data_IF_659308939648
#
_entry.id   IF_659308939648
#
_cell.length_a   1.000
_cell.length_b   1.000
_cell.length_c   1.000
_cell.angle_alpha   90.00
_cell.angle_beta   90.00
_cell.angle_gamma   90.00
#
_symmetry.space_group_name_H-M   'P 1'
#
loop_
_entity.id
_entity.type
_entity.pdbx_description
1 polymer ?
#
# COMPACT_ATOMS: atom_id res chain seq x y z
N UNK A 1 16.35 -38.96 9.64
CA UNK A 1 15.73 -37.85 9.69
C UNK A 1 16.64 -36.74 9.05
N UNK A 2 17.91 -36.71 8.70
CA UNK A 2 19.07 -35.70 8.24
C UNK A 2 18.12 -35.71 6.61
N UNK A 3 17.47 -36.91 6.11
CA UNK A 3 17.04 -36.92 4.48
C UNK A 3 16.01 -35.90 4.49
N UNK A 4 15.25 -36.11 5.77
CA UNK A 4 14.04 -35.67 5.25
C UNK A 4 13.83 -34.00 6.10
N UNK A 5 14.93 -33.72 6.63
CA UNK A 5 15.50 -32.25 6.86
C UNK A 5 15.74 -31.67 5.41
N UNK A 6 16.89 -32.32 4.83
CA UNK A 6 18.03 -31.45 3.48
C UNK A 6 16.97 -31.03 2.63
N UNK A 7 15.68 -31.84 2.58
CA UNK A 7 14.82 -32.20 1.40
C UNK A 7 13.88 -31.56 1.68
N UNK A 8 13.54 -30.78 2.56
CA UNK A 8 12.22 -29.60 3.28
C UNK A 8 11.06 -30.73 2.81
N UNK A 9 10.51 -31.83 2.59
CA UNK A 9 9.09 -32.42 2.17
C UNK A 9 7.78 -31.62 2.26
N UNK A 10 7.92 -31.07 3.55
CA UNK A 10 6.51 -30.06 4.05
C UNK A 10 6.65 -28.77 2.48
N UNK A 11 7.64 -28.26 2.24
CA UNK A 11 7.75 -26.88 1.34
C UNK A 11 7.49 -28.20 -0.11
N UNK A 12 7.90 -29.18 -0.30
CA UNK A 12 7.67 -30.14 -1.38
C UNK A 12 6.20 -30.32 -1.57
N UNK A 13 5.62 -30.88 -0.42
CA UNK A 13 3.91 -31.27 -0.31
C UNK A 13 3.37 -29.63 -0.97
N UNK A 14 3.33 -28.49 -0.33
CA UNK A 14 3.00 -27.37 -0.85
C UNK A 14 3.73 -26.55 -2.12
N UNK A 15 4.40 -27.31 -2.60
CA UNK A 15 4.72 -26.50 -4.31
C UNK A 15 4.50 -27.23 -5.45
N UNK A 16 2.98 -28.36 -4.54
CA UNK A 16 2.61 -29.37 -5.24
C UNK A 16 3.53 -30.44 -6.04
N UNK A 17 5.00 -30.51 -5.78
CA UNK A 17 5.65 -31.58 -6.54
C UNK A 17 5.71 -33.03 -5.68
N UNK A 18 4.25 -33.52 -6.09
CA UNK A 18 4.12 -34.45 -5.47
C UNK A 18 4.91 -35.86 -6.58
N UNK A 19 5.26 -35.55 -7.11
CA UNK A 19 6.38 -36.80 -8.14
C UNK A 19 7.60 -36.95 -7.43
N UNK A 20 8.01 -35.59 -7.03
CA UNK A 20 9.53 -35.69 -6.27
C UNK A 20 9.31 -36.10 -4.63
N UNK A 21 8.37 -35.80 -4.11
CA UNK A 21 7.52 -36.52 -2.53
C UNK A 21 7.74 -37.96 -2.87
N UNK A 22 6.87 -38.66 -3.44
CA UNK A 22 6.53 -39.38 -3.79
C UNK A 22 7.89 -40.11 -4.13
N UNK A 23 8.99 -40.05 -4.87
CA UNK A 23 10.16 -41.10 -5.29
C UNK A 23 11.06 -40.34 -4.09
N UNK A 24 10.96 -39.42 -3.03
CA UNK A 24 11.57 -39.64 -1.57
C UNK A 24 11.34 -40.77 -0.86
N UNK A 25 9.69 -40.90 -0.80
CA UNK A 25 9.12 -41.93 -0.26
C UNK A 25 9.40 -43.18 -0.87
N UNK A 26 9.47 -43.39 -1.94
CA UNK A 26 10.11 -44.41 -2.44
C UNK A 26 11.27 -45.44 -2.23
N UNK A 27 12.01 -44.30 -2.15
CA UNK A 27 13.44 -44.52 -2.01
C UNK A 27 14.11 -44.89 -0.84
N UNK A 28 13.43 -43.94 0.54
CA UNK A 28 13.17 -44.63 1.93
C UNK A 28 12.64 -45.95 2.40
N UNK A 29 11.59 -46.04 1.67
CA UNK A 29 10.94 -47.88 1.69
C UNK A 29 11.71 -48.80 1.21
N UNK A 30 12.50 -48.14 -0.09
CA UNK A 30 13.86 -49.18 -0.39
C UNK A 30 14.58 -49.41 0.29
N UNK A 31 15.08 -48.66 0.89
CA UNK A 31 16.41 -48.54 2.15
C UNK A 31 15.74 -49.53 3.24
N UNK A 32 14.48 -48.98 3.89
CA UNK A 32 14.27 -49.84 4.97
C UNK A 32 13.79 -51.42 5.01
N UNK A 33 13.33 -51.84 3.36
CA UNK A 33 13.49 -53.18 2.60
C UNK A 33 14.96 -53.67 2.96
N UNK A 34 15.83 -53.09 2.18
CA UNK A 34 17.06 -53.63 2.23
C UNK A 34 18.05 -53.74 3.51
N UNK A 35 17.59 -52.67 4.71
CA UNK A 35 17.86 -52.96 5.67
C UNK A 35 17.30 -53.89 6.66
N UNK A 36 16.18 -54.32 6.98
CA UNK A 36 15.31 -55.33 6.93
C UNK A 36 15.50 -56.82 6.50
N UNK A 37 16.61 -56.84 5.52
CA UNK A 37 16.67 -58.14 5.10
C UNK A 37 18.45 -58.47 4.94
N UNK A 38 19.17 -57.64 5.43
CA UNK A 38 20.72 -56.98 5.47
C UNK A 38 21.34 -58.42 6.49
N UNK A 39 22.05 -58.91 5.93
CA UNK A 39 22.42 -60.13 7.10
C UNK A 39 23.55 -59.44 8.16
N UNK A 40 22.90 -59.21 9.05
CA UNK A 40 23.93 -58.70 10.14
C UNK A 40 24.84 -60.13 10.76
N UNK A 41 25.37 -59.67 11.42
CA UNK A 41 26.27 -60.69 12.14
C UNK A 41 25.70 -60.86 13.45
N UNK A 42 25.08 -61.88 13.63
CA UNK A 42 24.47 -62.68 14.73
C UNK A 42 25.25 -62.87 15.89
N UNK A 43 24.94 -62.04 17.03
CA UNK A 43 25.17 -62.89 18.30
C UNK A 43 23.64 -63.46 18.85
N UNK A 44 23.22 -64.33 18.56
CA UNK A 44 22.02 -64.65 18.69
C UNK A 44 21.56 -65.67 20.22
N UNK A 45 20.86 -65.26 20.87
CA UNK A 45 20.83 -65.81 22.27
C UNK A 45 20.30 -67.50 22.40
N UNK A 46 21.36 -68.35 22.87
CA UNK A 46 20.97 -69.62 22.32
C UNK A 46 19.27 -70.28 22.40
N UNK A 47 18.41 -69.09 23.29
CA UNK A 47 17.13 -69.97 23.00
C UNK A 47 16.48 -69.32 21.27
N UNK A 48 16.92 -68.58 20.68
CA UNK A 48 16.38 -67.84 19.63
C UNK A 48 16.81 -68.56 18.86
N UNK A 49 18.45 -69.70 18.23
CA UNK A 49 18.75 -70.15 17.41
C UNK A 49 17.70 -71.50 17.23
N UNK A 50 16.53 -72.07 18.79
CA UNK A 50 15.85 -72.92 18.06
C UNK A 50 14.57 -72.78 17.56
N UNK A 51 14.39 -71.34 16.75
CA UNK A 51 13.07 -70.65 16.16
C UNK A 51 14.15 -69.84 14.98
N UNK A 52 14.42 -70.13 14.06
CA UNK A 52 15.19 -69.11 13.02
C UNK A 52 14.10 -68.25 12.52
N UNK A 53 13.08 -68.83 11.90
CA UNK A 53 12.02 -68.04 11.43
C UNK A 53 11.71 -67.49 12.13
N UNK A 54 10.98 -67.12 13.26
CA UNK A 54 10.89 -66.18 14.04
C UNK A 54 11.15 -65.04 14.44
N UNK A 55 12.61 -65.39 14.71
CA UNK A 55 13.59 -64.69 14.51
C UNK A 55 14.01 -63.64 12.97
N UNK A 56 13.85 -64.30 12.25
CA UNK A 56 13.93 -63.38 11.05
C UNK A 56 12.60 -62.19 11.06
N UNK A 57 11.31 -62.97 11.59
CA UNK A 57 9.87 -62.19 10.99
C UNK A 57 10.28 -60.69 12.52
N UNK A 58 10.86 -61.34 14.02
CA UNK A 58 10.83 -60.53 15.07
C UNK A 58 11.65 -59.08 14.28
N UNK A 59 12.84 -59.79 13.95
CA UNK A 59 13.73 -58.81 13.39
C UNK A 59 13.37 -57.59 11.94
N UNK A 60 12.67 -58.09 11.27
CA UNK A 60 12.18 -57.91 10.27
C UNK A 60 10.70 -56.74 10.72
N UNK A 61 10.15 -57.15 11.52
CA UNK A 61 8.93 -55.96 12.32
C UNK A 61 9.77 -55.16 13.32
N UNK A 62 10.69 -55.43 14.17
CA UNK A 62 11.47 -54.25 14.18
C UNK A 62 12.09 -52.86 14.00
N UNK A 63 12.56 -53.40 13.16
CA UNK A 63 13.34 -52.67 11.25
C UNK A 63 12.06 -51.87 11.24
N UNK A 64 10.72 -52.09 10.94
CA UNK A 64 9.41 -51.14 10.29
C UNK A 64 9.24 -50.71 10.74
N UNK A 65 9.02 -51.29 12.26
CA UNK A 65 8.31 -50.46 13.55
C UNK A 65 9.11 -48.94 13.67
N UNK A 66 10.81 -49.60 13.87
CA UNK A 66 11.66 -48.17 14.21
C UNK A 66 11.75 -47.20 12.74
N UNK A 67 11.27 -47.47 11.67
CA UNK A 67 11.77 -46.90 10.59
C UNK A 67 10.15 -45.80 10.37
N UNK A 68 8.93 -46.59 10.87
CA UNK A 68 7.75 -45.95 11.22
C UNK A 68 7.71 -44.58 12.28
N UNK A 69 8.42 -44.99 13.00
CA UNK A 69 8.52 -43.99 14.37
C UNK A 69 9.64 -43.11 14.14
N UNK A 70 10.63 -43.49 13.71
CA UNK A 70 11.49 -42.18 13.34
C UNK A 70 11.66 -41.27 12.09
N UNK A 71 10.69 -42.03 11.09
CA UNK A 71 10.02 -40.84 9.50
C UNK A 71 8.57 -40.36 10.65
N UNK A 72 7.81 -40.54 11.28
CA UNK A 72 6.38 -39.97 11.73
C UNK A 72 7.28 -39.28 12.82
N UNK A 73 8.24 -39.16 13.67
CA UNK A 73 8.44 -38.19 14.23
C UNK A 73 9.74 -36.86 13.97
N UNK A 74 10.13 -37.14 12.71
CA UNK A 74 11.09 -36.68 11.61
C UNK A 74 10.04 -35.46 11.53
N UNK A 75 8.71 -36.19 10.56
CA UNK A 75 7.93 -35.56 9.52
C UNK A 75 7.07 -34.38 10.67
N UNK A 76 6.92 -34.92 11.40
CA UNK A 76 5.95 -34.23 12.78
C UNK A 76 7.03 -32.88 13.00
N UNK A 77 8.14 -33.03 13.52
CA UNK A 77 9.06 -31.88 14.09
C UNK A 77 8.89 -30.89 11.87
N UNK A 78 9.57 -31.48 11.33
CA UNK A 78 9.14 -30.93 10.20
C UNK A 78 8.25 -29.62 9.42
N UNK A 79 7.06 -30.75 10.02
CA UNK A 79 5.69 -29.37 9.88
C UNK A 79 5.58 -28.73 10.97
N UNK A 80 5.84 -28.86 12.01
CA UNK A 80 5.95 -27.88 13.48
C UNK A 80 6.85 -26.80 12.95
N UNK A 81 8.19 -27.11 12.59
CA UNK A 81 9.13 -25.62 11.68
C UNK A 81 8.51 -25.11 11.14
N UNK A 82 8.10 -25.68 9.90
CA UNK A 82 7.33 -25.25 8.39
C UNK A 82 6.41 -24.20 8.79
N UNK A 83 5.47 -24.70 10.27
CA UNK A 83 3.65 -24.04 10.14
C UNK A 83 4.79 -22.83 11.23
N UNK A 84 5.70 -22.83 11.98
CA UNK A 84 6.30 -22.20 13.12
C UNK A 84 6.84 -20.72 11.78
N UNK A 85 7.52 -21.46 10.91
CA UNK A 85 8.06 -20.50 9.65
C UNK A 85 6.90 -19.56 9.31
N UNK A 86 5.86 -19.93 8.79
CA UNK A 86 4.72 -19.80 8.08
C UNK A 86 4.08 -18.31 9.29
N UNK A 87 3.70 -18.35 10.30
CA UNK A 87 3.53 -17.51 11.13
C UNK A 87 4.55 -16.52 11.27
N UNK A 88 5.56 -16.76 11.36
CA UNK A 88 6.30 -15.63 11.55
C UNK A 88 6.44 -14.79 9.97
N UNK A 89 6.65 -15.63 8.88
CA UNK A 89 6.87 -14.22 7.86
C UNK A 89 4.98 -13.84 7.72
N UNK A 90 4.30 -14.39 8.31
CA UNK A 90 3.04 -14.14 8.11
C UNK A 90 2.60 -12.52 8.95
N UNK A 91 3.56 -12.42 10.05
CA UNK A 91 3.48 -11.32 11.17
C UNK A 91 4.82 -10.39 10.14
N UNK A 92 5.50 -10.97 10.08
CA UNK A 92 6.09 -9.93 8.96
C UNK A 92 5.57 -9.07 8.05
N UNK A 93 4.83 -9.38 7.08
CA UNK A 93 3.81 -9.19 6.35
C UNK A 93 3.09 -8.31 6.54
N UNK A 94 2.31 -8.71 7.91
CA UNK A 94 1.50 -7.94 8.52
C UNK A 94 1.67 -6.56 8.89
N UNK A 95 3.37 -6.37 9.89
CA UNK A 95 3.86 -5.74 9.84
C UNK A 95 4.43 -4.52 9.07
N UNK A 96 4.77 -4.80 7.80
CA UNK A 96 5.66 -4.31 6.85
C UNK A 96 4.01 -3.41 6.20
N UNK A 97 2.99 -3.92 5.80
CA UNK A 97 1.77 -3.95 5.49
C UNK A 97 1.31 -2.56 6.55
N UNK A 98 1.22 -2.44 7.72
CA UNK A 98 0.82 -1.81 8.71
C UNK A 98 2.17 -0.27 8.55
N UNK A 99 3.26 -0.54 8.59
CA UNK A 99 4.20 0.46 8.50
C UNK A 99 4.09 0.96 6.79
N UNK A 100 3.67 0.52 6.49
CA UNK A 100 3.57 1.19 5.00
C UNK A 100 2.22 2.04 4.99
N UNK A 101 1.23 1.42 5.41
CA UNK A 101 -0.08 1.86 5.70
C UNK A 101 -0.20 3.40 6.69
N UNK A 102 0.54 3.24 7.64
CA UNK A 102 1.09 4.13 8.44
C UNK A 102 1.54 5.36 7.76
N UNK A 103 2.92 5.10 6.92
CA UNK A 103 3.77 6.27 5.75
C UNK A 103 2.56 6.78 5.22
N UNK A 104 1.52 6.00 4.34
CA UNK A 104 0.63 6.75 3.74
C UNK A 104 -0.24 7.67 4.32
N UNK A 105 -0.68 7.30 5.53
CA UNK A 105 -1.34 7.92 6.35
C UNK A 105 -0.81 9.15 6.43
N UNK A 106 0.34 9.20 6.91
CA UNK A 106 0.94 10.62 7.21
C UNK A 106 1.52 11.18 6.19
N UNK A 107 1.62 10.72 4.87
CA UNK A 107 2.26 11.39 3.54
C UNK A 107 1.03 12.33 3.39
N UNK A 108 -0.68 11.41 3.65
CA UNK A 108 -1.85 12.38 2.86
C UNK A 108 -1.89 13.65 4.21
N UNK A 109 -1.64 14.12 4.92
CA UNK A 109 -1.17 15.16 5.82
C UNK A 109 -0.36 15.92 5.29
N UNK A 110 -0.24 16.75 4.76
CA UNK A 110 0.70 18.11 4.35
C UNK A 110 1.26 18.76 5.26
N UNK A 111 2.48 18.33 6.07
CA UNK A 111 2.87 18.77 7.34
C UNK A 111 3.22 20.40 7.15
N UNK A 112 3.87 20.77 5.90
CA UNK A 112 4.31 21.91 5.68
C UNK A 112 3.19 22.95 5.44
N UNK A 113 1.97 22.72 5.16
CA UNK A 113 0.64 23.72 5.03
C UNK A 113 0.68 23.96 6.25
N UNK A 114 0.27 22.40 6.49
CA UNK A 114 -0.18 22.54 8.46
C UNK A 114 0.55 23.78 9.21
N UNK A 115 1.65 23.23 9.23
CA UNK A 115 2.50 24.53 9.79
C UNK A 115 2.54 25.61 9.78
N UNK A 116 2.39 25.85 8.53
CA UNK A 116 2.35 27.44 7.73
C UNK A 116 0.74 28.17 8.01
N UNK A 117 -0.33 27.28 8.12
CA UNK A 117 -1.65 27.59 8.21
C UNK A 117 -1.59 28.05 9.99
N UNK A 118 -0.85 27.22 11.31
CA UNK A 118 -0.91 27.49 12.38
C UNK A 118 -0.16 28.80 12.63
N UNK A 119 1.01 28.84 11.70
CA UNK A 119 1.75 30.17 12.17
C UNK A 119 1.05 31.51 11.79
N UNK A 120 0.44 31.43 10.54
CA UNK A 120 -0.86 32.58 10.09
C UNK A 120 -1.46 32.31 10.82
N UNK A 121 -1.98 31.99 11.81
CA UNK A 121 -3.34 31.96 12.77
C UNK A 121 -2.66 32.63 13.98
N UNK A 122 -1.28 31.97 14.51
CA UNK A 122 -1.09 32.75 15.68
C UNK A 122 -1.15 33.85 14.73
N UNK A 123 -0.40 34.49 13.83
CA UNK A 123 0.06 35.76 13.63
C UNK A 123 -1.44 36.47 13.42
N UNK A 124 -2.60 36.45 13.00
CA UNK A 124 -3.65 36.52 13.24
C UNK A 124 -4.32 37.10 14.44
N UNK A 125 -4.26 36.46 15.25
CA UNK A 125 -4.87 35.52 16.57
C UNK A 125 -3.79 37.17 17.40
N UNK A 126 -2.64 37.29 17.22
CA UNK A 126 -1.76 38.63 18.14
C UNK A 126 -2.19 39.71 17.37
N UNK A 127 -2.06 39.77 16.00
CA UNK A 127 -2.71 41.15 15.21
C UNK A 127 -3.68 41.60 16.15
N UNK A 128 -4.82 40.61 16.66
CA UNK A 128 -6.39 40.91 16.96
C UNK A 128 -7.54 40.76 15.41
N UNK A 129 -6.69 40.43 14.90
CA UNK A 129 -7.62 40.32 12.97
C UNK A 129 -8.84 39.99 13.19
N UNK A 130 -9.77 40.43 12.58
CA UNK A 130 -11.57 40.18 12.68
C UNK A 130 -11.34 38.59 11.68
N UNK A 131 -10.48 38.41 10.70
CA UNK A 131 -9.95 37.20 9.92
C UNK A 131 -9.73 35.83 10.93
N UNK A 132 -9.41 35.97 12.44
CA UNK A 132 -8.82 35.18 12.84
C UNK A 132 -9.47 33.83 13.27
N UNK A 133 -10.91 34.57 13.67
CA UNK A 133 -11.88 32.85 13.92
C UNK A 133 -12.24 32.55 12.44
N UNK A 134 -12.76 33.27 11.50
CA UNK A 134 -12.87 32.39 10.12
C UNK A 134 -11.76 31.66 9.61
N UNK A 135 -10.50 32.22 9.80
CA UNK A 135 -9.12 31.50 9.28
C UNK A 135 -8.90 29.89 10.18
N UNK A 136 -9.32 30.07 11.67
CA UNK A 136 -10.01 29.21 12.10
C UNK A 136 -10.60 27.97 12.14
N UNK A 137 -11.80 28.27 11.70
CA UNK A 137 -13.03 27.50 11.35
C UNK A 137 -12.48 26.87 10.35
N UNK A 138 -11.87 27.53 9.04
CA UNK A 138 -11.74 26.79 7.85
C UNK A 138 -10.87 25.75 8.17
N UNK A 139 -9.55 26.16 8.95
CA UNK A 139 -8.26 25.53 9.16
C UNK A 139 -9.35 23.75 9.88
N UNK A 140 -10.16 24.10 10.72
CA UNK A 140 -10.59 22.88 11.43
C UNK A 140 -11.36 22.28 10.38
N UNK A 141 -12.21 22.75 9.30
CA UNK A 141 -12.86 21.88 8.38
C UNK A 141 -11.99 21.13 7.50
N UNK A 142 -10.92 21.94 7.02
CA UNK A 142 -10.16 21.10 6.32
C UNK A 142 -9.03 20.12 7.31
N UNK A 143 -8.88 19.88 8.34
CA UNK A 143 -8.44 18.84 9.34
C UNK A 143 -9.97 18.09 9.14
N UNK A 144 -11.01 18.21 9.59
CA UNK A 144 -12.06 17.29 9.59
C UNK A 144 -12.06 16.57 8.42
N UNK A 145 -12.36 17.25 7.00
CA UNK A 145 -12.01 16.56 5.70
C UNK A 145 -11.23 15.68 6.01
N UNK A 146 -9.63 15.78 6.04
CA UNK A 146 -8.83 15.09 5.89
C UNK A 146 -8.63 13.71 7.11
N UNK A 147 -9.69 13.82 7.95
CA UNK A 147 -9.53 12.97 8.73
C UNK A 147 -10.49 11.87 8.79
N UNK A 148 -11.67 12.55 8.20
CA UNK A 148 -12.92 11.84 8.09
C UNK A 148 -13.32 11.47 6.98
N UNK A 149 -12.63 12.34 5.81
CA UNK A 149 -13.09 12.00 3.99
C UNK A 149 -11.68 10.72 3.62
N UNK A 150 -11.15 11.12 3.80
CA UNK A 150 -9.73 10.15 3.25
C UNK A 150 -9.87 9.21 2.74
N UNK A 151 -10.52 8.00 4.04
CA UNK A 151 -10.31 6.84 4.13
C UNK A 151 -11.35 6.44 3.49
N UNK A 152 -12.57 7.46 2.91
CA UNK A 152 -13.52 6.94 1.87
C UNK A 152 -13.46 6.69 0.60
N UNK A 153 -13.83 5.46 -0.30
CA UNK A 153 -13.63 5.13 -1.72
C UNK A 153 -14.25 6.38 -2.54
N UNK A 154 -15.62 6.94 -2.09
CA UNK A 154 -16.13 7.79 -3.13
C UNK A 154 -16.81 8.76 -1.91
N UNK A 155 -16.71 10.18 -2.60
CA UNK A 155 -17.24 11.15 -1.80
C UNK A 155 -18.64 12.09 -2.64
N UNK A 156 -19.35 12.77 -1.93
CA UNK A 156 -19.95 14.32 -2.81
C UNK A 156 -18.54 14.92 -3.39
N UNK A 157 -19.03 15.32 -4.65
CA UNK A 157 -17.95 16.44 -5.69
C UNK A 157 -17.86 18.09 -4.51
N UNK A 158 -19.48 18.16 -3.47
CA UNK A 158 -19.51 19.68 -2.85
C UNK A 158 -18.85 19.30 -2.04
N UNK A 159 -17.93 17.92 -1.34
CA UNK A 159 -16.99 18.29 -0.22
C UNK A 159 -15.96 18.46 -0.44
N UNK A 160 -15.41 18.00 -2.00
CA UNK A 160 -14.03 18.50 -2.43
C UNK A 160 -13.70 19.49 -2.91
N UNK A 161 -15.32 20.38 -3.35
CA UNK A 161 -15.43 21.74 -3.93
C UNK A 161 -15.10 22.82 -2.55
N UNK A 162 -15.75 22.09 -1.26
CA UNK A 162 -15.74 23.07 -0.03
C UNK A 162 -14.16 23.04 0.73
N UNK A 163 -13.63 22.25 0.12
CA UNK A 163 -11.86 21.65 0.63
C UNK A 163 -10.90 22.65 -0.06
N UNK A 164 -11.53 22.93 -1.27
CA UNK A 164 -10.53 23.45 -2.51
C UNK A 164 -10.66 24.83 -1.78
N UNK A 165 -12.06 25.24 -1.79
CA UNK A 165 -12.62 26.64 -0.60
C UNK A 165 -11.89 27.21 0.07
N UNK A 166 -11.47 26.08 1.36
CA UNK A 166 -11.40 26.30 2.43
C UNK A 166 -9.35 26.41 2.55
N UNK A 167 -9.28 25.40 1.74
CA UNK A 167 -7.49 25.39 1.41
C UNK A 167 -6.89 26.65 0.19
N UNK A 168 -7.69 27.42 -0.37
CA UNK A 168 -7.21 28.67 -1.41
C UNK A 168 -7.44 29.69 -0.16
N UNK A 169 -8.86 29.90 0.47
CA UNK A 169 -8.80 30.96 1.16
C UNK A 169 -8.15 31.55 2.74
N UNK A 170 -7.32 29.75 2.99
CA UNK A 170 -6.25 29.96 4.00
C UNK A 170 -5.09 30.10 3.43
N UNK A 171 -4.74 29.64 1.65
CA UNK A 171 -3.75 30.29 1.15
C UNK A 171 -3.39 31.65 0.78
N UNK A 172 -4.43 32.08 0.44
CA UNK A 172 -4.58 33.40 0.50
C UNK A 172 -4.33 34.54 1.66
N UNK A 173 -4.29 34.34 2.58
CA UNK A 173 -3.54 35.19 4.03
C UNK A 173 -2.37 34.73 4.01
N UNK A 174 -1.83 34.00 3.32
CA UNK A 174 -0.10 33.79 3.30
C UNK A 174 0.18 34.46 2.45
N UNK A 175 0.00 34.64 0.97
CA UNK A 175 0.38 35.09 -0.06
C UNK A 175 0.00 36.63 0.14
N UNK A 176 1.16 37.13 -0.66
CA UNK A 176 1.56 39.12 -0.91
C UNK A 176 0.53 38.97 -2.32
N UNK A 177 0.32 40.44 -2.43
CA UNK A 177 -0.24 40.91 -3.57
C UNK A 177 0.41 41.12 -4.94
N UNK A 178 1.48 39.47 -5.07
CA UNK A 178 1.81 39.87 -5.88
C UNK A 178 1.18 37.97 -7.01
N UNK A 179 0.84 37.59 -5.83
CA UNK A 179 -0.37 36.49 -6.15
C UNK A 179 -1.38 36.58 -6.54
N UNK A 180 -2.10 36.38 -7.65
CA UNK A 180 -3.72 36.56 -7.72
C UNK A 180 -4.06 35.24 -8.01
N UNK A 181 -5.40 34.88 -7.28
CA UNK A 181 -5.80 33.62 -7.50
C UNK A 181 -7.34 33.75 -7.88
N UNK A 182 -7.65 33.42 -8.89
CA UNK A 182 -8.84 32.98 -9.44
C UNK A 182 -9.64 31.62 -9.30
N UNK A 183 -10.75 31.60 -8.80
CA UNK A 183 -11.34 29.88 -8.62
C UNK A 183 -12.79 30.17 -8.92
N UNK A 184 -13.16 29.53 -9.85
CA UNK A 184 -14.65 29.30 -10.84
C UNK A 184 -15.21 28.25 -10.72
N UNK A 185 -16.21 27.86 -10.67
CA UNK A 185 -17.01 26.71 -10.75
C UNK A 185 -18.09 26.90 -10.63
N UNK A 186 -18.98 25.68 -11.42
CA UNK A 186 -20.13 25.60 -11.56
C UNK A 186 -20.65 23.77 -11.82
N UNK A 187 -21.44 23.93 -10.53
CA UNK A 187 -21.50 22.06 -10.52
C UNK A 187 -23.30 22.04 -10.27
N UNK A 188 -23.53 21.43 -11.57
CA UNK A 188 -25.49 20.99 -11.40
C UNK A 188 -25.82 20.08 -10.26
N UNK A 189 -24.49 19.02 -10.08
CA UNK A 189 -25.38 18.15 -8.70
C UNK A 189 -24.28 17.79 -7.94
N UNK A 190 -24.16 18.80 -6.71
CA UNK A 190 -22.67 18.28 -5.77
C UNK A 190 -23.37 17.17 -4.84
N UNK A 191 -24.25 16.27 -5.23
CA UNK A 191 -24.16 14.77 -4.96
C UNK A 191 -23.15 13.97 -5.45
N UNK A 192 -22.70 14.02 -6.68
CA UNK A 192 -22.17 13.03 -7.64
C UNK A 192 -20.99 12.90 -6.98
N UNK A 193 -20.48 11.25 -6.87
CA UNK A 193 -19.52 10.78 -6.28
C UNK A 193 -18.72 11.33 -6.90
N UNK A 194 -17.40 11.42 -6.40
CA UNK A 194 -15.83 11.27 -6.73
C UNK A 194 -15.25 10.45 -5.56
N UNK A 195 -13.97 10.37 -6.13
CA UNK A 195 -12.99 9.89 -5.14
C UNK A 195 -12.43 10.74 -4.90
N UNK A 196 -11.99 11.31 -2.99
CA UNK A 196 -11.11 12.09 -2.38
C UNK A 196 -10.19 12.87 -2.65
N UNK A 197 -9.67 13.39 -2.29
CA UNK A 197 -8.48 14.06 -3.04
C UNK A 197 -7.33 14.52 -4.50
N UNK A 198 -8.82 14.05 -5.13
CA UNK A 198 -8.48 14.18 -6.79
C UNK A 198 -7.95 15.89 -7.26
N UNK A 199 -9.11 16.35 -6.77
CA UNK A 199 -8.74 17.59 -7.30
C UNK A 199 -7.64 18.43 -6.82
N UNK A 200 -7.82 18.40 -5.57
CA UNK A 200 -6.76 19.52 -4.53
C UNK A 200 -5.28 19.31 -5.00
N UNK A 201 -5.02 17.77 -5.60
CA UNK A 201 -4.04 17.46 -5.25
C UNK A 201 -3.26 18.67 -6.91
N UNK A 202 -4.07 18.73 -7.87
CA UNK A 202 -3.30 19.77 -8.97
C UNK A 202 -3.50 21.13 -8.28
N UNK A 203 -4.83 21.49 -7.00
CA UNK A 203 -4.39 23.09 -6.58
C UNK A 203 -3.65 23.11 -5.90
N UNK A 204 -2.92 22.08 -4.90
CA UNK A 204 -1.91 22.44 -4.16
C UNK A 204 -0.39 22.40 -4.60
N UNK A 205 -0.06 21.83 -6.21
CA UNK A 205 0.65 21.91 -7.31
C UNK A 205 0.78 23.25 -7.48
N UNK A 206 -0.17 23.75 -8.08
CA UNK A 206 -0.39 24.73 -8.15
C UNK A 206 -0.01 26.19 -7.21
N UNK A 207 -0.21 26.00 -5.50
CA UNK A 207 0.40 27.02 -5.31
C UNK A 207 1.70 26.81 -4.80
N UNK A 208 2.53 25.11 -4.73
CA UNK A 208 3.38 25.02 -4.80
C UNK A 208 4.61 25.79 -5.63
N UNK A 209 3.99 25.67 -6.69
CA UNK A 209 4.92 25.65 -7.87
C UNK A 209 4.72 27.03 -8.59
N UNK A 210 3.32 27.90 -8.72
CA UNK A 210 2.92 28.98 -8.97
C UNK A 210 3.07 30.26 -8.39
N UNK A 211 3.52 30.19 -7.18
CA UNK A 211 3.65 31.25 -6.09
C UNK A 211 4.67 31.76 -5.82
N UNK A 212 4.82 33.12 -5.97
CA UNK A 212 6.18 34.18 -5.73
C UNK A 212 5.81 35.04 -4.45
N UNK A 213 6.78 35.43 -3.79
CA UNK A 213 6.80 36.35 -3.07
C UNK A 213 7.14 38.21 -3.84
N UNK A 214 7.96 37.91 -4.85
CA UNK A 214 8.85 38.47 -5.46
C UNK A 214 8.49 39.44 -6.63
N UNK A 215 7.52 38.09 -7.42
CA UNK A 215 7.33 38.47 -8.83
C UNK A 215 5.62 37.78 -9.32
N UNK A 216 4.77 39.00 -10.06
CA UNK A 216 3.64 38.45 -10.22
C UNK A 216 3.29 37.39 -10.77
N UNK A 217 2.32 36.83 -10.12
CA UNK A 217 2.12 35.03 -10.63
C UNK A 217 0.24 35.04 -10.36
N UNK A 218 -0.36 34.55 -11.38
CA UNK A 218 -1.47 34.25 -11.67
C UNK A 218 -1.72 32.55 -11.86
N UNK A 219 -2.57 32.18 -10.72
CA UNK A 219 -3.08 30.88 -10.55
C UNK A 219 -4.62 30.92 -10.70
N UNK A 220 -5.15 30.37 -11.87
CA UNK A 220 -6.52 30.21 -12.63
C UNK A 220 -6.70 28.83 -11.96
N UNK A 221 -8.26 28.33 -11.54
CA UNK A 221 -8.51 27.20 -11.31
C UNK A 221 -9.73 27.24 -11.83
N UNK A 222 -10.87 26.42 -11.68
CA UNK A 222 -12.29 26.12 -12.81
C UNK A 222 -12.15 24.41 -12.56
N UNK A 223 -13.65 24.34 -11.98
CA UNK A 223 -14.47 23.05 -12.05
C UNK A 223 -15.50 23.39 -12.75
N UNK A 224 -16.44 22.13 -13.61
CA UNK A 224 -17.72 22.59 -14.16
C UNK A 224 -18.10 21.02 -14.21
N UNK A 225 -19.24 20.70 -13.46
CA UNK A 225 -20.00 19.66 -13.64
C UNK A 225 -21.54 19.82 -14.55
N UNK A 226 -21.36 18.81 -15.68
CA UNK A 226 -22.65 19.10 -16.04
C UNK A 226 -22.95 17.98 -17.00
N UNK A 227 -24.41 17.45 -17.16
CA UNK A 227 -24.21 15.96 -17.71
C UNK A 227 -23.44 15.01 -17.21
N UNK A 228 -23.12 14.78 -15.94
CA UNK A 228 -22.07 13.71 -15.19
C UNK A 228 -20.88 14.03 -15.99
N UNK A 229 -20.20 14.74 -16.51
CA UNK A 229 -18.73 15.03 -17.20
C UNK A 229 -18.13 16.32 -16.30
N UNK A 230 -17.59 15.81 -15.61
CA UNK A 230 -16.51 16.97 -14.64
C UNK A 230 -15.74 17.31 -15.76
N UNK A 231 -15.10 18.27 -15.36
CA UNK A 231 -14.17 19.23 -16.41
C UNK A 231 -13.45 19.91 -15.14
N UNK A 232 -12.08 19.46 -15.17
CA UNK A 232 -11.54 20.56 -13.99
C UNK A 232 -9.97 20.67 -14.62
N UNK A 233 -9.79 21.82 -14.24
CA UNK A 233 -8.57 22.98 -15.27
C UNK A 233 -8.37 23.79 -14.05
N UNK A 234 -6.33 23.46 -14.24
CA UNK A 234 -5.54 24.20 -13.16
C UNK A 234 -4.83 25.53 -14.51
N UNK A 235 -4.51 26.29 -13.89
CA UNK A 235 -3.33 26.90 -14.69
C UNK A 235 -2.86 27.82 -13.95
N UNK A 236 -1.00 27.80 -14.00
CA UNK A 236 -0.28 28.92 -13.09
C UNK A 236 1.33 28.73 -14.30
N UNK A 237 1.56 29.92 -14.03
CA UNK A 237 3.21 29.86 -14.04
C UNK A 237 4.01 29.41 -13.47
N UNK A 238 4.84 28.90 -14.12
CA UNK A 238 6.19 28.37 -12.87
C UNK A 238 7.13 29.38 -12.67
N UNK A 239 7.22 29.59 -11.10
CA UNK A 239 7.98 30.43 -10.74
C UNK A 239 8.92 29.70 -9.82
N UNK A 240 9.05 28.46 -9.57
CA UNK A 240 10.16 27.58 -9.19
C UNK A 240 10.91 26.19 -10.21
N UNK A 241 12.09 26.73 -10.30
CA UNK A 241 12.80 25.49 -11.14
C UNK A 241 13.10 24.37 -9.66
N UNK A 242 12.32 24.02 -9.71
CA UNK A 242 12.29 22.38 -8.92
C UNK A 242 12.47 21.10 -9.73
N UNK A 243 13.10 20.17 -9.33
CA UNK A 243 13.78 19.28 -9.84
C UNK A 243 12.12 18.42 -10.16
N UNK A 244 12.45 18.11 -11.56
CA UNK A 244 11.01 17.56 -12.74
C UNK A 244 10.71 16.20 -11.65
N UNK A 245 11.56 15.76 -10.69
CA UNK A 245 11.01 14.25 -9.42
C UNK A 245 10.36 14.70 -8.50
N UNK A 246 9.91 15.40 -7.96
CA UNK A 246 8.88 15.77 -6.70
C UNK A 246 7.12 15.90 -7.30
N UNK A 247 7.18 16.94 -8.15
CA UNK A 247 6.04 17.58 -9.42
C UNK A 247 5.54 15.91 -9.84
N UNK A 248 6.05 15.15 -9.84
CA UNK A 248 6.42 13.88 -11.10
C UNK A 248 5.36 12.51 -10.07
N UNK A 249 5.77 12.63 -9.03
CA UNK A 249 5.47 11.82 -8.11
C UNK A 249 4.27 12.15 -7.49
N UNK A 250 3.33 13.49 -7.65
CA UNK A 250 2.41 13.62 -6.95
C UNK A 250 1.02 13.46 -8.38
N UNK A 251 1.29 13.69 -9.49
CA UNK A 251 0.61 13.32 -10.88
C UNK A 251 0.65 11.77 -10.82
N UNK A 252 1.42 11.59 -10.90
CA UNK A 252 1.89 9.92 -11.46
C UNK A 252 0.56 9.17 -10.58
N UNK A 253 0.43 9.33 -9.33
CA UNK A 253 -0.08 8.71 -7.85
C UNK A 253 -1.48 9.05 -8.46
N UNK A 254 -1.89 10.18 -8.83
CA UNK A 254 -2.91 10.58 -9.44
C UNK A 254 -3.75 9.85 -10.54
N UNK A 255 -2.76 10.10 -11.47
CA UNK A 255 -3.41 9.22 -13.04
C UNK A 255 -3.31 8.07 -12.91
N UNK A 256 -2.75 7.60 -11.90
CA UNK A 256 -2.34 5.91 -11.33
C UNK A 256 -4.00 5.37 -11.01
N UNK A 257 -4.17 6.33 -9.66
CA UNK A 257 -5.65 5.97 -9.22
C UNK A 257 -7.08 6.56 -9.75
N UNK A 258 -6.74 7.33 -11.09
CA UNK A 258 -7.77 7.69 -11.79
C UNK A 258 -8.13 6.44 -12.94
N UNK A 259 -6.83 5.47 -13.85
CA UNK A 259 -6.33 4.32 -14.08
C UNK A 259 -7.43 3.05 -13.77
N UNK A 260 -7.39 3.32 -12.20
CA UNK A 260 -8.13 2.66 -11.47
C UNK A 260 -9.42 2.18 -11.58
N UNK A 261 -9.76 3.61 -11.00
CA UNK A 261 -11.19 4.21 -10.54
C UNK A 261 -12.00 4.52 -12.30
N UNK A 262 -11.68 4.79 -12.90
CA UNK A 262 -11.85 5.81 -14.13
C UNK A 262 -11.30 5.05 -15.50
N UNK A 263 -11.50 3.69 -15.67
CA UNK A 263 -10.83 3.30 -16.85
C UNK A 263 -11.58 3.45 -18.10
N UNK A 264 -10.71 4.30 -18.92
CA UNK A 264 -10.75 4.73 -20.25
C UNK A 264 -12.16 5.77 -20.15
N UNK A 265 -12.63 5.75 -18.81
CA UNK A 265 -13.72 7.52 -18.54
C UNK A 265 -12.61 8.57 -17.95
N UNK A 266 -11.49 8.66 -17.87
CA UNK A 266 -10.97 10.22 -17.96
C UNK A 266 -9.85 10.32 -19.06
N UNK A 267 -9.57 11.58 -19.11
CA UNK A 267 -8.85 12.49 -19.81
C UNK A 267 -8.05 12.87 -19.19
N UNK A 268 -6.68 13.01 -18.84
CA UNK A 268 -5.83 13.58 -17.84
C UNK A 268 -4.76 14.10 -18.74
N UNK A 269 -4.89 15.88 -18.80
CA UNK A 269 -3.40 16.27 -19.89
C UNK A 269 -3.10 16.93 -19.05
N UNK A 270 -1.89 17.26 -19.00
CA UNK A 270 -0.66 18.12 -17.97
C UNK A 270 0.28 18.35 -19.45
N UNK A 271 0.65 20.14 -19.66
CA UNK A 271 1.16 20.65 -20.35
C UNK A 271 1.63 21.74 -19.61
N UNK A 272 3.60 21.61 -19.75
CA UNK A 272 4.16 23.09 -20.02
C UNK A 272 4.35 23.47 -20.90
N UNK A 273 3.89 24.70 -21.18
CA UNK A 273 4.33 25.46 -22.16
C UNK A 273 4.84 26.76 -21.97
N UNK A 274 5.68 27.50 -22.43
CA UNK A 274 6.30 28.82 -22.22
C UNK A 274 6.06 29.28 -21.06
N UNK A 275 6.50 28.64 -20.23
CA UNK A 275 6.62 28.64 -18.58
C UNK A 275 5.10 29.15 -18.14
N UNK A 276 4.46 28.21 -18.45
CA UNK A 276 3.07 28.19 -17.88
C UNK A 276 2.74 26.06 -17.66
N UNK A 277 2.03 26.33 -16.68
CA UNK A 277 1.57 25.04 -16.15
C UNK A 277 0.32 24.47 -16.24
N UNK A 278 -0.39 23.71 -17.27
CA UNK A 278 -1.89 23.69 -17.30
C UNK A 278 -2.00 22.29 -17.25
N UNK A 279 -2.74 22.05 -16.54
CA UNK A 279 -3.18 20.47 -15.97
C UNK A 279 -4.98 21.08 -16.25
N UNK A 280 -5.32 19.66 -16.98
CA UNK A 280 -6.73 19.49 -17.77
C UNK A 280 -7.56 18.16 -17.10
N UNK A 281 -8.41 17.85 -16.65
CA UNK A 281 -8.82 16.59 -16.10
C UNK A 281 -10.36 17.01 -16.54
N UNK A 282 -11.05 15.47 -17.13
CA UNK A 282 -12.19 15.28 -17.84
C UNK A 282 -12.63 13.64 -17.19
N UNK A 283 -13.49 13.72 -16.84
CA UNK A 283 -14.30 12.17 -16.02
C UNK A 283 -15.39 12.51 -16.28
N UNK A 284 -15.97 11.47 -17.16
CA UNK A 284 -17.41 10.96 -17.32
C UNK A 284 -17.66 9.92 -16.14
N UNK A 285 -18.74 10.63 -14.99
CA UNK A 285 -19.06 9.97 -14.29
C UNK A 285 -20.40 9.05 -14.30
#
# INVERSE_FOLDING_TARGET
YFVIRAVNIPQLVMRRKIFKVAGIIGLLLVAAFLLSHFPYPDNIPPVMTRYPKLHEHLRSQTVWFMFLVVSGYSLSISLLLELFRQIIVKKEIEEQKNKVELSLYKAQINPHFMFNTLNTLYGLTISKSDRAEDAFVKFIEILKYTYTQVNLDMIPIGNEIKYIEDYISLQLLRLNSHTKVSWEYEIEDESVLIPPMILITFVENAFKYGSSSTKDCNIAIKAELKDRKLSFSVQNRIMRDNSESEMSVGLNNCNARLNLIYPERHILSVCECSGMFNVLLKIKL
#
